data_IF_995030372651
#
_entry.id   IF_995030372651
#
_cell.length_a   1.000
_cell.length_b   1.000
_cell.length_c   1.000
_cell.angle_alpha   90.00
_cell.angle_beta   90.00
_cell.angle_gamma   90.00
#
_symmetry.space_group_name_H-M   'P 1'
#
loop_
_entity.id
_entity.type
_entity.pdbx_description
1 polymer ?
#
# COMPACT_ATOMS: atom_id res chain seq x y z
N UNK A 1 21.45 7.81 -7.61
CA UNK A 1 22.49 6.64 -8.00
C UNK A 1 22.53 5.40 -6.66
N UNK A 2 21.41 5.73 -5.83
CA UNK A 2 21.42 4.54 -4.90
C UNK A 2 20.49 3.40 -5.67
N UNK A 3 20.80 1.75 -5.11
CA UNK A 3 19.74 0.88 -5.77
C UNK A 3 18.84 0.59 -5.14
N UNK A 4 18.83 0.98 -3.68
CA UNK A 4 17.63 1.05 -2.94
C UNK A 4 16.92 2.66 -2.53
N UNK A 5 15.54 2.46 -2.41
CA UNK A 5 15.30 3.93 -1.94
C UNK A 5 14.51 3.78 -1.01
N UNK A 6 14.36 4.50 -0.12
CA UNK A 6 13.77 4.49 0.94
C UNK A 6 12.77 5.85 1.20
N UNK A 7 11.47 5.73 1.76
CA UNK A 7 10.60 6.45 1.04
C UNK A 7 9.81 6.51 2.69
N UNK A 8 10.18 8.16 3.10
CA UNK A 8 10.10 8.25 4.94
C UNK A 8 8.73 9.54 4.47
N UNK A 9 7.60 9.80 5.80
CA UNK A 9 6.92 10.96 6.03
C UNK A 9 7.96 11.67 6.58
N UNK A 10 7.67 13.20 6.73
CA UNK A 10 8.72 14.57 6.98
C UNK A 10 8.36 14.03 9.24
N UNK A 11 7.67 13.24 9.56
CA UNK A 11 7.09 13.53 10.92
C UNK A 11 7.68 12.05 11.48
N UNK A 12 9.03 11.58 11.29
CA UNK A 12 9.47 10.44 11.71
C UNK A 12 10.74 10.79 12.69
N UNK A 13 10.62 9.24 13.49
CA UNK A 13 11.67 9.52 14.66
C UNK A 13 12.21 8.00 14.40
N UNK A 14 13.71 7.95 14.21
CA UNK A 14 14.55 6.97 14.17
C UNK A 14 15.38 6.53 15.19
N UNK A 15 15.66 5.25 15.33
CA UNK A 15 17.21 4.82 16.20
C UNK A 15 18.31 4.84 15.30
N UNK A 16 19.42 4.61 15.97
CA UNK A 16 20.67 5.05 15.26
C UNK A 16 21.10 3.36 14.66
N UNK A 17 21.31 3.31 13.34
CA UNK A 17 21.90 2.43 12.56
C UNK A 17 20.31 1.88 11.75
N UNK A 18 19.44 1.99 11.86
CA UNK A 18 18.18 1.83 11.55
C UNK A 18 17.81 1.67 9.77
N UNK A 19 19.19 2.41 9.14
CA UNK A 19 19.00 1.65 7.30
C UNK A 19 19.49 0.66 7.39
N UNK A 20 20.38 0.52 7.74
CA UNK A 20 21.42 -0.67 7.18
C UNK A 20 20.35 -2.38 8.08
N UNK A 21 20.32 -2.06 8.93
CA UNK A 21 18.84 -3.13 9.40
C UNK A 21 17.64 -3.15 8.65
N UNK A 22 17.08 -1.87 7.73
CA UNK A 22 15.79 -1.89 7.30
C UNK A 22 16.32 -2.85 6.13
N UNK A 23 17.61 -2.06 5.47
CA UNK A 23 18.15 -2.47 4.30
C UNK A 23 18.36 -4.05 3.72
N UNK A 24 18.50 -5.00 4.87
CA UNK A 24 19.12 -6.13 4.82
C UNK A 24 18.42 -7.12 4.61
N UNK A 25 17.56 -7.03 4.35
CA UNK A 25 16.20 -8.41 3.86
C UNK A 25 16.55 -8.11 2.52
N UNK A 26 16.53 -6.59 2.03
CA UNK A 26 16.75 -6.86 0.72
C UNK A 26 18.27 -7.24 0.07
N UNK A 27 19.00 -6.49 0.50
CA UNK A 27 20.55 -6.73 0.13
C UNK A 27 20.79 -8.47 0.30
N UNK A 28 20.05 -9.47 1.10
CA UNK A 28 20.21 -10.59 1.20
C UNK A 28 19.71 -11.31 -0.10
N UNK A 29 18.79 -10.55 -0.53
CA UNK A 29 17.76 -10.97 -1.49
C UNK A 29 16.28 -12.22 -1.06
N UNK A 30 16.12 -11.81 -0.01
CA UNK A 30 14.76 -12.07 1.01
C UNK A 30 13.51 -11.38 0.45
N UNK A 31 13.94 -10.30 0.20
CA UNK A 31 12.49 -9.51 -0.47
C UNK A 31 12.64 -8.26 -0.99
N UNK A 32 11.75 -7.56 -2.09
CA UNK A 32 12.20 -7.09 -2.71
C UNK A 32 11.74 -5.25 -2.14
N UNK A 33 10.43 -5.50 -1.38
CA UNK A 33 10.20 -4.43 -0.13
C UNK A 33 10.08 -4.83 1.47
N UNK A 34 10.55 -3.85 2.01
CA UNK A 34 10.96 -4.12 3.40
C UNK A 34 9.99 -2.65 4.01
N UNK A 35 9.55 -2.72 4.91
CA UNK A 35 8.60 -2.20 6.39
C UNK A 35 9.61 -2.25 7.22
N UNK A 36 9.29 -1.33 8.10
CA UNK A 36 9.79 -1.35 9.87
C UNK A 36 8.58 -1.15 10.24
N UNK A 37 8.59 -2.24 11.96
CA UNK A 37 7.62 -1.53 12.83
C UNK A 37 7.31 -0.15 12.91
N UNK A 38 6.12 0.66 12.50
CA UNK A 38 5.71 1.40 13.16
C UNK A 38 5.01 1.84 14.12
N UNK A 39 5.94 2.60 15.33
CA UNK A 39 5.36 3.15 16.53
C UNK A 39 4.45 4.49 16.42
N UNK A 40 3.75 4.33 17.53
CA UNK A 40 3.11 5.90 17.48
C UNK A 40 3.79 6.96 18.93
N UNK A 41 4.48 7.90 18.11
CA UNK A 41 5.60 8.28 18.89
C UNK A 41 4.45 8.93 20.38
N UNK A 42 3.43 9.17 19.99
CA UNK A 42 2.58 10.10 21.50
C UNK A 42 2.12 8.53 22.04
N UNK A 43 2.16 7.28 21.92
CA UNK A 43 1.55 6.26 22.03
C UNK A 43 2.62 5.07 21.45
N UNK A 44 3.94 5.00 22.14
CA UNK A 44 4.94 3.65 21.86
C UNK A 44 4.40 2.33 21.84
N UNK A 45 3.45 1.81 23.12
CA UNK A 45 2.42 0.54 22.98
C UNK A 45 2.20 0.33 21.33
N UNK A 46 1.47 1.19 20.75
CA UNK A 46 0.88 1.08 20.00
C UNK A 46 1.75 1.00 18.65
N UNK A 47 1.51 -0.23 17.95
CA UNK A 47 2.56 -1.22 17.25
C UNK A 47 2.34 -0.94 15.62
N UNK A 48 2.65 -1.00 14.30
CA UNK A 48 1.94 -1.69 13.21
C UNK A 48 3.28 -2.33 12.68
N UNK A 49 2.64 -3.67 12.13
CA UNK A 49 3.65 -4.75 11.93
C UNK A 49 3.46 -5.47 10.20
N UNK A 50 3.26 -3.53 9.31
CA UNK A 50 3.18 -3.90 8.21
C UNK A 50 1.31 -4.05 7.91
N UNK A 51 1.00 -4.42 6.96
CA UNK A 51 -0.05 -4.42 6.33
C UNK A 51 -0.61 -6.29 5.97
N UNK A 52 -1.70 -6.06 6.18
CA UNK A 52 -2.49 -7.13 5.67
C UNK A 52 -4.32 -6.91 5.24
N UNK A 53 -4.53 -7.44 4.16
CA UNK A 53 -5.73 -6.84 3.10
C UNK A 53 -7.23 -7.29 4.06
N UNK A 54 -7.32 -6.63 4.30
CA UNK A 54 -8.84 -6.82 5.13
C UNK A 54 -10.38 -7.14 3.58
N UNK A 55 -10.11 -8.45 3.94
CA UNK A 55 -11.56 -9.12 2.56
C UNK A 55 -13.07 -8.75 3.03
N UNK A 56 -13.34 -7.21 4.65
CA UNK A 56 -14.29 -6.67 4.32
C UNK A 56 -14.48 -5.54 3.72
N UNK A 57 -12.85 -4.57 3.78
CA UNK A 57 -13.61 -3.50 3.45
C UNK A 57 -12.74 -3.04 2.12
N UNK A 58 -12.33 -4.23 1.68
CA UNK A 58 -10.85 -3.99 0.44
C UNK A 58 -10.14 -2.60 0.48
N UNK A 59 -9.78 -2.51 1.85
CA UNK A 59 -8.39 -1.92 2.20
C UNK A 59 -7.42 -2.56 3.47
N UNK A 60 -6.14 -2.24 3.29
CA UNK A 60 -5.09 -2.23 4.13
C UNK A 60 -5.19 -2.05 5.53
N UNK A 61 -5.45 -3.20 6.62
CA UNK A 61 -4.91 -2.49 7.58
C UNK A 61 -3.73 -2.95 8.45
N UNK A 62 -3.69 -2.41 9.80
CA UNK A 62 -2.51 -3.36 10.39
C UNK A 62 -2.51 -4.85 10.61
N UNK A 63 -1.23 -5.40 10.22
CA UNK A 63 -1.28 -6.86 10.09
C UNK A 63 -0.94 -7.44 11.42
N UNK A 64 -1.33 -8.71 12.28
CA UNK A 64 -1.19 -9.15 13.21
C UNK A 64 0.74 -9.04 14.03
N UNK A 65 0.95 -9.01 14.90
CA UNK A 65 3.06 -9.13 16.01
C UNK A 65 3.04 -10.34 15.23
N UNK A 66 4.46 -9.59 15.20
CA UNK A 66 5.29 -10.53 14.54
C UNK A 66 6.96 -9.93 15.27
N UNK A 67 7.51 -11.22 15.82
CA UNK A 67 8.73 -11.12 16.62
C UNK A 67 9.97 -11.58 15.48
N UNK A 68 9.84 -11.70 14.41
CA UNK A 68 10.71 -12.35 13.32
C UNK A 68 10.30 -11.75 11.90
N UNK A 69 11.46 -11.69 10.83
CA UNK A 69 10.98 -11.36 9.99
C UNK A 69 9.82 -12.22 8.82
N UNK A 70 8.51 -11.62 7.93
CA UNK A 70 7.38 -11.92 8.05
C UNK A 70 7.18 -11.44 6.07
N UNK A 71 6.55 -11.87 5.43
CA UNK A 71 6.07 -11.54 4.42
C UNK A 71 4.74 -11.03 4.52
N UNK A 72 4.20 -10.03 4.02
CA UNK A 72 3.06 -8.75 4.21
C UNK A 72 2.43 -9.39 2.77
N UNK A 73 0.95 -9.08 2.78
CA UNK A 73 0.13 -8.74 1.62
C UNK A 73 0.68 -7.05 1.22
N UNK A 74 1.40 -6.03 2.10
CA UNK A 74 1.19 -4.54 1.66
C UNK A 74 2.36 -3.78 2.89
N UNK A 75 2.37 -2.49 2.63
CA UNK A 75 3.55 -1.92 2.71
C UNK A 75 2.90 -0.40 3.63
N UNK A 76 3.08 -0.23 4.54
CA UNK A 76 2.88 1.00 5.21
C UNK A 76 3.75 2.05 4.70
N UNK A 77 2.67 3.36 4.01
CA UNK A 77 3.57 4.05 3.42
C UNK A 77 4.30 5.22 4.25
N UNK A 78 4.15 4.83 5.55
CA UNK A 78 4.98 6.04 6.26
C UNK A 78 6.40 6.13 6.67
N UNK A 79 6.96 4.36 6.12
CA UNK A 79 8.28 4.03 5.78
C UNK A 79 8.33 2.90 5.17
N UNK A 80 9.22 2.72 4.16
CA UNK A 80 9.54 1.71 3.54
C UNK A 80 11.05 1.16 2.60
N UNK A 81 10.70 0.80 2.60
CA UNK A 81 12.38 -0.06 1.48
C UNK A 81 11.69 -0.59 0.27
N UNK A 82 12.63 -0.37 -0.79
CA UNK A 82 12.47 -0.65 -2.18
C UNK A 82 13.81 -1.12 -3.21
N UNK A 83 14.03 -2.38 -3.94
CA UNK A 83 15.10 -2.05 -4.67
C UNK A 83 14.09 -0.88 -6.05
N UNK A 84 15.07 0.09 -6.33
CA UNK A 84 15.07 1.16 -7.25
C UNK A 84 14.14 0.21 -8.67
N UNK A 85 14.66 -0.51 -8.87
CA UNK A 85 14.98 -1.67 -10.31
C UNK A 85 13.26 -2.08 -10.30
N UNK A 86 13.09 -2.43 -9.10
CA UNK A 86 11.32 -3.39 -8.94
C UNK A 86 10.70 -2.03 -8.70
N UNK A 87 10.79 -0.83 -8.47
CA UNK A 87 9.90 0.50 -8.12
C UNK A 87 9.52 1.27 -9.46
N UNK A 88 10.64 1.12 -10.61
CA UNK A 88 11.01 1.53 -11.52
C UNK A 88 10.05 0.59 -12.63
N UNK A 89 10.21 -0.67 -12.31
CA UNK A 89 9.81 -2.07 -13.22
C UNK A 89 7.79 -1.57 -12.81
N UNK A 90 7.55 -2.05 -12.11
CA UNK A 90 6.04 -1.34 -11.83
C UNK A 90 5.16 -0.06 -11.65
N UNK A 91 6.09 0.76 -12.63
CA UNK A 91 6.24 2.03 -13.22
C UNK A 91 6.02 3.04 -11.73
N UNK A 92 6.41 3.23 -10.86
CA UNK A 92 6.55 3.84 -9.76
C UNK A 92 5.10 4.13 -8.87
N UNK A 93 4.84 5.09 -8.08
CA UNK A 93 3.53 5.97 -8.09
C UNK A 93 2.77 5.86 -8.96
N UNK A 94 1.56 5.84 -9.00
CA UNK A 94 0.33 6.22 -10.14
C UNK A 94 0.12 8.32 -9.96
N UNK A 95 0.78 8.91 -11.12
CA UNK A 95 0.74 10.34 -11.11
C UNK A 95 -0.72 10.56 -11.19
N UNK A 96 -1.48 9.91 -11.33
CA UNK A 96 -2.96 9.94 -11.36
C UNK A 96 -3.90 10.18 -10.59
N UNK A 97 -3.43 9.88 -9.29
CA UNK A 97 -4.01 10.15 -7.99
C UNK A 97 -3.98 11.13 -7.51
N UNK A 98 -4.81 11.54 -7.31
CA UNK A 98 -5.33 13.09 -6.27
C UNK A 98 -5.13 13.54 -5.10
N UNK A 99 -4.72 14.01 -4.58
CA UNK A 99 -4.79 14.70 -3.17
C UNK A 99 -3.97 13.05 -2.24
N UNK A 100 -4.39 12.92 -1.32
CA UNK A 100 -4.08 11.90 0.04
C UNK A 100 -4.85 11.02 -0.30
N UNK A 101 -4.51 9.75 -0.10
CA UNK A 101 -5.03 8.49 0.14
C UNK A 101 -4.88 7.34 -0.85
N UNK A 102 -5.05 5.99 -0.79
CA UNK A 102 -4.61 4.64 -1.85
C UNK A 102 -3.00 5.06 -2.61
N UNK A 103 -2.50 5.62 -2.84
CA UNK A 103 -1.09 5.75 -3.17
C UNK A 103 -0.15 4.35 -2.46
N UNK A 104 -0.49 3.93 -0.84
CA UNK A 104 0.91 3.46 -1.18
C UNK A 104 -0.25 1.68 -0.89
N UNK A 105 -1.26 1.77 -0.77
CA UNK A 105 -2.34 0.35 -0.41
C UNK A 105 -2.43 0.51 -2.26
N UNK A 106 -2.18 1.04 -3.55
CA UNK A 106 -2.15 1.04 -4.51
C UNK A 106 -0.83 0.58 -5.10
N UNK A 107 0.30 0.80 -4.83
CA UNK A 107 1.45 0.26 -4.91
C UNK A 107 1.59 -1.37 -4.19
N UNK A 108 1.07 -1.46 -2.81
CA UNK A 108 1.50 -2.56 -2.54
C UNK A 108 0.66 -3.84 -3.57
N UNK A 109 -0.59 -3.66 -3.79
CA UNK A 109 -1.19 -4.30 -4.67
C UNK A 109 -0.68 -4.80 -5.77
N UNK A 110 0.05 -3.55 -6.33
CA UNK A 110 0.17 -3.92 -7.70
C UNK A 110 1.62 -4.95 -7.40
N UNK A 111 2.72 -4.02 -7.19
CA UNK A 111 3.72 -5.02 -6.33
C UNK A 111 3.55 -6.48 -6.02
N UNK A 112 2.83 -6.59 -5.52
CA UNK A 112 2.16 -7.92 -4.67
C UNK A 112 1.67 -8.98 -6.10
N UNK A 113 0.68 -8.19 -6.92
CA UNK A 113 -0.09 -8.75 -8.35
C UNK A 113 1.28 -9.09 -9.28
N UNK A 114 1.91 -8.55 -9.30
CA UNK A 114 3.59 -8.72 -10.33
C UNK A 114 4.59 -9.60 -9.43
N UNK A 115 4.30 -10.45 -8.88
CA UNK A 115 4.70 -11.02 -8.03
C UNK A 115 6.26 -10.69 -7.02
N UNK A 116 6.32 -9.77 -6.98
CA UNK A 116 7.39 -8.92 -5.91
C UNK A 116 6.95 -9.04 -4.55
N UNK A 117 8.31 -9.56 -3.83
CA UNK A 117 8.06 -9.74 -2.05
C UNK A 117 7.72 -8.40 -1.53
N UNK A 118 7.08 -8.42 -0.66
CA UNK A 118 6.82 -7.57 0.55
C UNK A 118 6.68 -7.79 2.21
N UNK A 119 8.05 -7.64 3.20
CA UNK A 119 8.06 -7.79 4.64
C UNK A 119 8.37 -6.78 5.08
N UNK A 120 7.77 -7.46 6.48
CA UNK A 120 8.12 -6.67 7.70
C UNK A 120 9.71 -6.81 8.10
N UNK A 121 10.22 -5.79 8.54
CA UNK A 121 11.83 -6.12 9.53
C UNK A 121 11.10 -5.89 11.25
N UNK A 122 11.28 -6.23 12.08
CA UNK A 122 10.57 -6.36 13.02
C UNK A 122 12.03 -5.98 14.27
N UNK A 123 12.94 -5.87 13.98
CA UNK A 123 13.78 -5.36 14.48
C UNK A 123 14.28 -3.67 14.39
N UNK A 124 13.54 -3.40 12.91
CA UNK A 124 13.75 -1.66 13.11
C UNK A 124 12.35 -0.99 13.89
N UNK A 125 12.16 -0.32 14.65
CA UNK A 125 11.16 0.47 14.84
C UNK A 125 11.73 1.79 14.30
N UNK A 126 10.39 2.62 13.40
CA UNK A 126 10.08 4.06 13.39
C UNK A 126 9.06 4.66 14.13
N UNK A 127 9.21 5.35 14.89
CA UNK A 127 8.22 6.28 15.68
C UNK A 127 7.81 7.13 14.60
N UNK A 128 6.58 7.17 14.38
CA UNK A 128 5.44 8.15 13.20
C UNK A 128 4.40 9.38 14.68
N UNK A 129 4.98 10.27 14.13
CA UNK A 129 3.95 11.51 14.46
C UNK A 129 2.30 11.16 14.06
N UNK A 130 1.03 10.27 14.68
CA UNK A 130 0.22 10.55 14.24
C UNK A 130 -0.76 11.72 14.81
N UNK A 131 -1.42 12.42 13.51
CA UNK A 131 -2.09 13.72 13.89
C UNK A 131 -3.43 13.19 14.49
N UNK A 132 -3.85 13.98 15.64
CA UNK A 132 -5.18 13.10 15.85
C UNK A 132 -6.33 13.85 15.03
N UNK A 133 -6.05 15.25 14.48
CA UNK A 133 -6.79 15.32 13.27
C UNK A 133 -5.68 15.95 11.88
N UNK A 134 -6.49 15.80 10.71
CA UNK A 134 -5.79 16.22 9.44
C UNK A 134 -5.93 18.13 9.74
N UNK A 135 -4.64 18.57 9.51
CA UNK A 135 -5.39 20.17 9.42
C UNK A 135 -5.80 20.37 7.99
N UNK A 136 -5.95 19.40 7.35
CA UNK A 136 -6.70 19.98 5.61
C UNK A 136 -8.17 18.33 5.82
N UNK A 137 -8.69 19.03 5.56
CA UNK A 137 -10.09 18.32 5.04
C UNK A 137 -9.78 17.22 4.73
N UNK A 138 -10.58 16.16 4.95
CA UNK A 138 -10.28 14.81 3.81
C UNK A 138 -11.20 15.20 2.58
N UNK A 139 -10.35 15.07 1.35
CA UNK A 139 -11.63 15.22 0.03
C UNK A 139 -11.93 13.94 -0.20
N UNK A 140 -12.92 13.54 0.26
CA UNK A 140 -13.47 13.02 -0.19
C UNK A 140 -14.30 11.97 -1.34
N UNK A 141 -14.05 13.06 -2.44
CA UNK A 141 -14.14 12.77 -3.50
C UNK A 141 -12.84 12.40 -4.57
N UNK A 142 -11.74 12.87 -3.68
CA UNK A 142 -10.30 12.69 -4.46
C UNK A 142 -10.11 11.29 -3.63
N UNK A 143 -10.59 10.49 -1.98
CA UNK A 143 -10.83 8.93 -1.78
C UNK A 143 -10.77 8.51 -2.68
N UNK A 144 -11.96 8.56 -2.88
CA UNK A 144 -13.27 7.36 -3.65
C UNK A 144 -12.73 7.17 -5.05
N UNK A 145 -12.04 9.05 -5.34
CA UNK A 145 -11.37 8.60 -6.97
C UNK A 145 -10.07 7.35 -6.60
N UNK A 146 -9.41 8.03 -6.03
CA UNK A 146 -8.04 6.97 -5.92
C UNK A 146 -8.55 5.35 -5.56
N UNK A 147 -9.33 5.31 -4.36
CA UNK A 147 -9.86 4.03 -4.13
C UNK A 147 -10.68 3.25 -5.44
N UNK A 148 -11.15 3.69 -6.08
CA UNK A 148 -11.85 2.76 -7.35
C UNK A 148 -10.95 3.12 -8.18
N UNK A 149 -10.16 3.68 -8.46
CA UNK A 149 -9.11 4.17 -9.32
C UNK A 149 -7.96 2.70 -9.17
N UNK A 150 -7.59 2.58 -7.58
CA UNK A 150 -6.92 1.11 -7.12
C UNK A 150 -7.62 -0.30 -7.74
N UNK A 151 -8.91 -0.23 -7.44
CA UNK A 151 -9.55 -1.34 -7.90
C UNK A 151 -9.54 -1.85 -9.15
N UNK A 152 -9.84 -0.54 -9.61
CA UNK A 152 -9.93 -1.10 -11.46
C UNK A 152 -8.85 -1.29 -12.08
N UNK A 153 -8.03 -0.59 -11.73
CA UNK A 153 -6.29 -0.89 -12.24
C UNK A 153 -5.81 -2.20 -11.97
N UNK A 154 -6.25 -3.09 -10.64
CA UNK A 154 -5.47 -4.58 -10.05
C UNK A 154 -6.38 -5.28 -9.48
N UNK A 155 -8.02 -5.08 -9.54
CA UNK A 155 -9.17 -6.07 -9.27
C UNK A 155 -9.49 -6.52 -10.23
N UNK A 156 -9.98 -7.62 -10.19
CA UNK A 156 -10.88 -8.24 -10.78
C UNK A 156 -12.60 -7.62 -10.80
N UNK A 157 -13.50 -8.20 -11.97
CA UNK A 157 -14.62 -7.43 -11.55
C UNK A 157 -15.32 -7.84 -10.12
N UNK A 158 -14.97 -8.22 -9.58
CA UNK A 158 -15.97 -8.46 -8.26
C UNK A 158 -15.33 -7.64 -7.41
N UNK A 159 -14.05 -7.98 -6.80
CA UNK A 159 -13.64 -6.06 -6.46
C UNK A 159 -13.51 -5.23 -6.48
N UNK A 160 -13.91 -4.88 -8.56
CA UNK A 160 -14.38 -3.47 -8.62
C UNK A 160 -15.77 -3.34 -8.19
N UNK A 161 -16.62 -3.89 -8.47
CA UNK A 161 -17.90 -3.62 -8.07
C UNK A 161 -18.23 -3.71 -6.32
N UNK A 162 -16.96 -4.02 -5.81
CA UNK A 162 -17.27 -4.37 -4.37
C UNK A 162 -16.87 -2.84 -3.77
N UNK A 163 -16.33 -2.68 -4.58
CA UNK A 163 -15.30 -1.05 -4.41
C UNK A 163 -16.22 -0.08 -4.31
N UNK A 164 -17.02 0.16 -5.34
CA UNK A 164 -17.97 0.61 -6.71
C UNK A 164 -19.71 1.24 -5.41
N UNK A 165 -20.00 -0.27 -4.66
CA UNK A 165 -20.68 0.14 -3.86
C UNK A 165 -20.39 0.48 -2.35
N UNK A 166 -18.91 0.64 -2.46
CA UNK A 166 -18.90 1.14 -0.83
C UNK A 166 -18.52 2.43 -0.82
N UNK A 167 -18.19 3.07 -1.90
CA UNK A 167 -17.63 4.14 -2.38
C UNK A 167 -18.97 5.74 -1.83
N UNK A 168 -18.56 6.78 -1.09
CA UNK A 168 -19.63 7.07 -0.43
C UNK A 168 -20.54 8.14 -2.32
N UNK A 169 -21.17 8.74 -1.76
CA UNK A 169 -22.08 9.23 -3.28
C UNK A 169 -23.71 8.29 -3.36
N UNK A 170 -24.36 9.21 -4.73
CA UNK A 170 -25.61 8.78 -5.19
C UNK A 170 -25.08 7.87 -6.49
N UNK A 171 -26.69 7.39 -7.25
CA UNK A 171 -26.12 6.65 -8.20
C UNK A 171 -25.46 7.64 -9.14
N UNK A 172 -25.59 8.43 -9.50
CA UNK A 172 -25.05 9.52 -10.45
C UNK A 172 -23.50 9.57 -10.43
N UNK A 173 -23.19 10.30 -9.21
CA UNK A 173 -22.21 10.70 -8.72
C UNK A 173 -21.20 9.71 -8.75
N UNK A 174 -21.31 8.54 -8.07
CA UNK A 174 -20.76 6.70 -8.43
C UNK A 174 -20.59 6.79 -10.14
N UNK A 175 -21.47 6.64 -11.19
CA UNK A 175 -21.54 6.39 -12.17
C UNK A 175 -20.48 7.07 -13.20
N UNK A 176 -20.15 8.82 -12.55
CA UNK A 176 -19.90 9.81 -13.29
C UNK A 176 -18.23 9.85 -12.84
N UNK A 177 -17.94 9.51 -11.32
CA UNK A 177 -16.42 8.81 -10.86
C UNK A 177 -15.90 7.39 -11.59
N UNK A 178 -16.79 6.98 -11.76
CA UNK A 178 -16.36 5.46 -12.76
C UNK A 178 -15.82 5.33 -14.12
N UNK A 179 -16.76 6.66 -14.68
CA UNK A 179 -16.64 6.73 -16.46
C UNK A 179 -15.35 7.84 -15.99
N UNK A 180 -15.06 8.62 -15.65
CA UNK A 180 -13.69 9.35 -14.97
C UNK A 180 -12.25 8.08 -14.70
N UNK A 181 -12.39 7.69 -13.46
CA UNK A 181 -11.60 6.59 -13.82
C UNK A 181 -11.46 5.34 -15.20
N UNK A 182 -12.16 4.91 -15.68
CA UNK A 182 -12.26 4.23 -16.64
C UNK A 182 -10.89 4.75 -17.94
N UNK A 183 -11.68 6.34 -17.84
CA UNK A 183 -11.04 7.36 -19.30
C UNK A 183 -9.88 7.43 -19.03
N UNK A 184 -9.08 7.69 -17.88
CA UNK A 184 -7.73 8.20 -16.99
C UNK A 184 -7.07 6.91 -16.97
N UNK A 185 -7.16 5.25 -16.48
CA UNK A 185 -7.10 4.69 -16.21
C UNK A 185 -6.47 3.49 -17.23
N UNK A 186 -7.25 3.41 -18.03
CA UNK A 186 -6.66 2.43 -19.49
C UNK A 186 -5.45 2.01 -19.87
N UNK A 187 -4.28 3.01 -19.77
CA UNK A 187 -3.56 2.39 -19.99
C UNK A 187 -2.36 1.90 -18.53
N UNK A 188 -2.54 2.96 -17.40
CA UNK A 188 -2.17 2.37 -15.93
C UNK A 188 -2.53 0.55 -15.77
N UNK A 189 -3.68 -0.15 -16.84
CA UNK A 189 -4.53 -1.20 -16.22
C UNK A 189 -3.87 -2.05 -17.21
N UNK A 190 -3.38 -1.42 -18.22
CA UNK A 190 -2.60 -2.12 -19.54
C UNK A 190 -1.29 -2.73 -18.75
N UNK A 191 -0.73 -1.40 -18.33
CA UNK A 191 0.40 -1.49 -17.67
C UNK A 191 0.87 -2.81 -16.65
N UNK A 192 -0.19 -2.63 -15.63
CA UNK A 192 -0.33 -3.59 -14.33
C UNK A 192 -0.50 -5.08 -14.92
N UNK A 193 -1.61 -4.86 -15.86
CA UNK A 193 -1.92 -6.64 -16.61
C UNK A 193 -0.68 -7.48 -17.07
N UNK A 194 -0.42 -6.51 -17.90
CA UNK A 194 0.77 -7.21 -18.53
C UNK A 194 2.29 -7.91 -17.51
N UNK A 195 2.27 -7.10 -16.38
CA UNK A 195 3.10 -7.39 -15.29
C UNK A 195 2.70 -8.56 -14.26
N UNK A 196 1.25 -8.66 -14.47
CA UNK A 196 1.05 -9.11 -13.62
C UNK A 196 1.11 -11.08 -13.26
N UNK A 197 1.59 -11.77 -12.35
CA UNK A 197 1.96 -12.70 -12.14
C UNK A 197 1.09 -14.05 -11.23
N UNK A 198 0.02 -13.26 -10.65
CA UNK A 198 -1.31 -13.85 -10.36
C UNK A 198 -1.77 -12.97 -10.17
N UNK A 199 -3.27 -13.81 -9.97
CA UNK A 199 -4.82 -13.26 -9.86
C UNK A 199 -4.90 -12.14 -9.10
N UNK A 200 -5.71 -11.39 -8.47
CA UNK A 200 -6.56 -10.82 -7.59
C UNK A 200 -6.99 -12.23 -6.60
N UNK A 201 -7.44 -13.00 -6.85
CA UNK A 201 -8.17 -13.85 -6.27
C UNK A 201 -7.23 -14.63 -5.58
N UNK A 202 -5.95 -15.30 -6.12
CA UNK A 202 -4.86 -16.14 -5.52
C UNK A 202 -3.59 -14.80 -4.80
N UNK A 203 -3.89 -13.90 -4.73
CA UNK A 203 -3.50 -12.61 -3.93
C UNK A 203 -4.38 -12.75 -2.27
N UNK A 204 -5.51 -12.41 -2.39
CA UNK A 204 -6.64 -12.77 -1.55
C UNK A 204 -6.46 -14.32 -0.73
N UNK A 205 -6.17 -14.98 -1.34
CA UNK A 205 -6.29 -16.49 -0.76
C UNK A 205 -4.91 -16.80 0.42
N UNK A 206 -3.97 -15.98 -0.33
CA UNK A 206 -2.59 -15.82 0.52
C UNK A 206 -2.71 -14.62 1.51
N UNK A 207 -3.02 -13.39 1.23
CA UNK A 207 -2.82 -12.24 1.91
C UNK A 207 -3.95 -11.76 2.45
N UNK A 208 -5.04 -12.48 2.05
CA UNK A 208 -6.48 -11.27 2.73
C UNK A 208 -6.89 -11.86 3.85
N UNK A 209 -7.40 -11.33 4.63
CA UNK A 209 -7.99 -11.97 6.48
C UNK A 209 -9.47 -11.30 5.84
N UNK A 210 -10.12 -11.40 7.13
CA UNK A 210 -11.22 -11.26 7.40
C UNK A 210 -10.99 -10.63 8.77
N UNK A 211 -10.96 -9.13 8.55
CA UNK A 211 -10.38 -8.32 10.00
C UNK A 211 -11.74 -7.82 11.31
N UNK A 212 -12.07 -8.33 12.09
CA UNK A 212 -12.78 -7.66 12.66
C UNK A 212 -12.34 -6.39 13.11
#
# INVERSE_FOLDING_TARGET
>A
RGEILIFCDGHLKFEDHWIDKLIEPIESKICDVVNPIISDIAFPSTLGYGWSFDTTSYEYKWAEHCSTFQFRGGMAGGCFAIKKSVFMQVGMFDKAFTKWGMEDSELSLRLSLSGFSIGIEPSVDVGHFFKESNNYGVDWFSYNYNFLRMAYVNMDDEGINYVFDKISGDETDKNNLMRTVVSTSKFRKLQARAMQKQSFREYLTKFGKKMS
#
